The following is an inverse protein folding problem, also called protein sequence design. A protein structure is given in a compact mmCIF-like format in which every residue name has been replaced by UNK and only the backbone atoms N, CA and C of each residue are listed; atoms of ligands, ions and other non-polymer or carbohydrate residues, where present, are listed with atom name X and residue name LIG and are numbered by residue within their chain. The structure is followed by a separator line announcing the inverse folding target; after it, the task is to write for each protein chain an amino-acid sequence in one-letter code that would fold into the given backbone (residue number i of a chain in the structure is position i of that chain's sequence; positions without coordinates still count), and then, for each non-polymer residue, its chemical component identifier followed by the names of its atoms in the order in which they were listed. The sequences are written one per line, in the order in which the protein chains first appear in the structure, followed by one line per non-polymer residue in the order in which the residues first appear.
data_IF_030709011680
#
_entry.id   IF_030709011680
#
_cell.length_a   1.000
_cell.length_b   1.000
_cell.length_c   1.000
_cell.angle_alpha   90.00
_cell.angle_beta   90.00
_cell.angle_gamma   90.00
#
_symmetry.space_group_name_H-M   'P 1'
#
loop_
_entity.id
_entity.type
_entity.pdbx_description
1 polymer ?
#
# COMPACT_ATOMS: atom_id res chain seq x y z
N UNK A 1 -6.40 -30.02 -8.94
CA UNK A 1 -6.04 -28.25 -9.12
C UNK A 1 -5.11 -27.75 -8.05
N UNK A 2 -4.09 -27.09 -8.57
CA UNK A 2 -3.21 -26.39 -7.91
C UNK A 2 -4.25 -25.21 -7.06
N UNK A 3 -3.63 -25.21 -5.66
CA UNK A 3 -4.63 -24.21 -5.05
C UNK A 3 -3.79 -22.99 -4.38
N UNK A 4 -3.96 -22.28 -4.76
CA UNK A 4 -3.25 -21.46 -4.45
C UNK A 4 -2.81 -20.60 -2.96
N UNK A 5 -3.99 -21.40 -1.81
CA UNK A 5 -3.74 -21.45 -0.94
C UNK A 5 -3.10 -22.75 -0.13
N UNK A 6 -3.02 -23.85 -0.76
CA UNK A 6 -1.81 -25.20 -0.09
C UNK A 6 -0.38 -24.76 -0.60
N UNK A 7 -0.34 -23.89 -1.91
CA UNK A 7 0.90 -23.87 -2.40
C UNK A 7 1.52 -22.71 -1.76
N UNK A 8 0.89 -21.57 -0.81
CA UNK A 8 1.50 -20.82 -0.54
C UNK A 8 2.08 -19.47 -1.29
N UNK A 9 0.75 -19.78 -2.65
CA UNK A 9 0.84 -18.14 -3.48
C UNK A 9 -0.29 -17.67 -3.76
N UNK A 10 -0.10 -17.12 -2.32
CA UNK A 10 -1.17 -15.38 -2.27
C UNK A 10 -1.05 -14.58 -2.70
N UNK A 11 0.10 -14.27 -3.65
CA UNK A 11 0.54 -13.27 -4.36
C UNK A 11 0.97 -13.61 -5.82
N UNK A 12 0.79 -12.96 -6.73
CA UNK A 12 1.50 -12.72 -8.16
C UNK A 12 2.44 -12.60 -8.31
N UNK A 13 3.36 -12.93 -8.17
CA UNK A 13 5.01 -12.67 -8.21
C UNK A 13 5.41 -12.17 -9.72
N UNK A 14 4.53 -13.20 -10.78
CA UNK A 14 5.38 -13.28 -12.14
C UNK A 14 4.14 -13.84 -13.00
N UNK A 15 4.09 -13.18 -14.33
CA UNK A 15 3.14 -13.09 -15.16
C UNK A 15 1.85 -12.22 -15.12
N UNK A 16 0.37 -12.47 -15.95
CA UNK A 16 -0.37 -12.06 -15.78
C UNK A 16 -1.37 -11.88 -14.51
N UNK A 17 -1.84 -11.18 -13.57
CA UNK A 17 -2.01 -11.35 -12.11
C UNK A 17 -3.63 -12.04 -12.16
N UNK A 18 -4.42 -11.69 -13.46
CA UNK A 18 -5.89 -12.54 -13.84
C UNK A 18 -5.39 -14.10 -13.63
N UNK A 19 -4.45 -14.46 -14.64
CA UNK A 19 -4.03 -15.87 -15.01
C UNK A 19 -3.18 -16.96 -13.67
N UNK A 20 -2.69 -15.93 -12.72
CA UNK A 20 -2.75 -16.34 -11.36
C UNK A 20 -3.40 -16.92 -10.25
N UNK A 21 -4.51 -16.19 -10.50
CA UNK A 21 -6.03 -16.18 -9.74
C UNK A 21 -7.22 -17.30 -10.50
N UNK A 22 -7.03 -17.63 -11.64
CA UNK A 22 -8.32 -18.31 -12.47
C UNK A 22 -8.50 -19.56 -11.79
N UNK A 23 -8.30 -19.85 -11.35
CA UNK A 23 -8.82 -21.40 -10.30
C UNK A 23 -9.80 -20.97 -9.38
N UNK A 24 -9.60 -19.81 -8.64
CA UNK A 24 -10.09 -19.36 -7.80
C UNK A 24 -10.98 -18.40 -7.24
N UNK A 25 -10.57 -17.62 -8.53
CA UNK A 25 -11.38 -16.04 -8.79
C UNK A 25 -11.42 -15.76 -9.86
N UNK A 26 -12.33 -15.14 -10.79
CA UNK A 26 -12.70 -14.77 -11.99
C UNK A 26 -12.52 -12.83 -12.21
N UNK A 27 -12.28 -12.80 -11.16
CA UNK A 27 -11.76 -11.20 -11.08
C UNK A 27 -11.11 -10.45 -9.93
N UNK A 28 -10.26 -9.32 -10.37
CA UNK A 28 -9.08 -9.31 -9.33
C UNK A 28 -8.71 -7.65 -10.05
N UNK A 29 -8.39 -6.17 -8.58
CA UNK A 29 -8.80 -5.19 -8.25
C UNK A 29 -7.15 -4.71 -7.91
N UNK A 30 -6.48 -4.16 -8.90
CA UNK A 30 -5.82 -3.01 -8.08
C UNK A 30 -6.02 -1.77 -6.91
N UNK A 31 -5.84 -2.01 -6.10
CA UNK A 31 -6.09 -1.04 -4.65
C UNK A 31 -5.13 0.24 -4.60
N UNK A 32 -4.71 1.17 -4.77
CA UNK A 32 -4.22 2.00 -5.08
C UNK A 32 -4.24 2.59 -3.16
N UNK A 33 -3.49 2.88 -2.92
CA UNK A 33 -2.92 3.04 -1.30
C UNK A 33 -3.28 4.15 -0.73
N UNK A 34 -3.72 4.80 -0.27
CA UNK A 34 -4.29 6.26 -0.42
C UNK A 34 -3.31 7.08 0.19
N UNK A 35 -3.50 8.50 -0.47
CA UNK A 35 -2.84 9.35 0.40
C UNK A 35 -3.71 10.11 0.99
N UNK A 36 -3.67 10.85 2.37
CA UNK A 36 -4.26 11.86 3.29
C UNK A 36 -3.73 13.12 3.75
N UNK A 37 -4.91 14.02 4.19
CA UNK A 37 -4.79 15.49 5.03
C UNK A 37 -5.14 15.07 6.13
N UNK A 38 -4.88 15.78 6.97
CA UNK A 38 -5.15 15.86 8.21
C UNK A 38 -5.48 17.49 8.45
N UNK A 39 -6.29 18.16 9.34
CA UNK A 39 -6.59 19.12 10.03
C UNK A 39 -5.73 19.35 10.81
N UNK A 40 -4.40 19.65 10.33
CA UNK A 40 -3.52 19.78 11.70
C UNK A 40 -2.31 21.44 11.18
N UNK A 41 -2.38 22.20 12.19
CA UNK A 41 -1.17 23.26 11.73
C UNK A 41 -0.06 23.22 11.79
N UNK A 42 0.29 22.22 10.77
CA UNK A 42 1.73 21.99 10.69
C UNK A 42 2.77 23.40 10.14
N UNK A 43 3.56 23.45 10.77
CA UNK A 43 4.42 24.87 11.11
C UNK A 43 5.70 24.28 10.04
N UNK A 44 5.86 23.14 9.42
CA UNK A 44 6.89 22.98 8.63
C UNK A 44 6.04 21.50 8.15
N UNK A 45 5.69 22.25 6.75
CA UNK A 45 5.22 21.28 5.75
C UNK A 45 6.53 20.09 5.25
N UNK A 46 7.63 20.07 5.31
CA UNK A 46 9.02 19.32 4.59
C UNK A 46 8.48 17.87 5.48
N UNK A 47 8.59 16.87 4.43
CA UNK A 47 8.47 15.36 4.87
C UNK A 47 7.77 14.99 5.02
N UNK A 48 6.43 15.05 4.43
CA UNK A 48 5.28 14.40 4.55
C UNK A 48 4.71 12.78 4.47
N UNK A 49 6.39 11.92 5.01
CA UNK A 49 6.28 10.39 4.02
C UNK A 49 6.88 9.81 5.67
N UNK A 50 6.37 8.59 5.57
CA UNK A 50 7.01 8.02 7.16
C UNK A 50 8.80 7.88 6.72
N UNK A 51 9.22 7.51 5.82
CA UNK A 51 10.33 7.48 5.44
C UNK A 51 10.92 8.83 5.19
N UNK A 52 12.29 8.79 5.99
CA UNK A 52 12.76 10.12 6.17
C UNK A 52 14.19 9.74 5.86
N UNK A 53 14.78 10.28 4.69
CA UNK A 53 16.26 10.31 4.19
C UNK A 53 16.67 10.66 5.02
N UNK A 54 17.81 10.42 5.68
CA UNK A 54 19.02 10.90 6.67
C UNK A 54 20.12 12.00 6.35
N UNK A 55 20.53 12.92 6.55
CA UNK A 55 21.89 13.29 5.89
C UNK A 55 22.96 12.60 6.59
N UNK A 56 23.70 12.76 5.94
CA UNK A 56 25.30 11.68 6.51
C UNK A 56 25.55 11.51 8.26
N UNK A 57 25.53 13.03 8.27
CA UNK A 57 25.37 13.77 10.03
C UNK A 57 24.87 12.88 10.88
N UNK A 58 23.35 13.26 10.36
CA UNK A 58 21.94 12.43 11.06
C UNK A 58 22.54 10.93 10.99
N UNK A 59 22.54 10.30 10.00
CA UNK A 59 23.18 8.78 10.02
C UNK A 59 24.49 8.42 11.29
N UNK A 60 25.06 8.64 10.91
CA UNK A 60 26.21 8.69 12.22
C UNK A 60 26.09 8.72 13.27
N UNK A 61 25.45 9.77 13.58
CA UNK A 61 24.66 9.81 15.15
C UNK A 61 23.64 8.65 15.22
N UNK A 62 22.67 8.54 14.67
CA UNK A 62 21.61 7.39 15.19
C UNK A 62 22.31 6.07 14.80
N UNK A 63 23.62 5.33 13.89
CA UNK A 63 23.89 4.32 13.59
C UNK A 63 25.47 4.24 13.55
N UNK A 64 26.06 3.59 14.70
CA UNK A 64 27.01 3.78 15.59
C UNK A 64 28.14 2.95 14.86
N UNK A 65 27.17 1.91 13.84
CA UNK A 65 27.59 0.86 12.96
C UNK A 65 28.46 1.73 11.96
N UNK A 66 28.42 2.25 11.22
CA UNK A 66 28.69 3.20 10.44
C UNK A 66 29.78 4.26 10.58
N UNK A 67 29.92 4.57 11.63
CA UNK A 67 31.17 5.02 11.65
C UNK A 67 32.61 4.62 11.46
N UNK A 68 32.24 3.22 11.59
CA UNK A 68 33.25 1.99 11.23
C UNK A 68 33.68 1.74 10.10
N UNK A 69 32.37 1.83 9.17
CA UNK A 69 32.28 1.72 7.75
C UNK A 69 33.27 2.58 6.92
N UNK A 70 33.66 2.28 5.27
CA UNK A 70 34.42 3.38 4.63
C UNK A 70 32.92 4.24 4.46
N UNK A 71 33.59 5.42 4.47
CA UNK A 71 32.66 6.32 3.42
C UNK A 71 32.30 6.18 2.13
N UNK A 72 30.70 5.75 1.80
CA UNK A 72 30.31 5.27 0.38
C UNK A 72 29.55 6.43 0.24
N UNK A 73 28.70 6.72 -1.08
CA UNK A 73 27.77 7.34 -1.42
C UNK A 73 26.13 6.34 -0.96
N UNK A 74 25.76 5.92 0.24
CA UNK A 74 24.53 5.55 0.42
C UNK A 74 23.54 6.36 0.95
N UNK A 75 22.53 6.48 0.03
CA UNK A 75 21.19 7.04 0.99
C UNK A 75 20.43 6.04 1.87
N UNK A 76 20.61 6.74 2.68
CA UNK A 76 19.77 5.83 4.34
C UNK A 76 18.68 6.72 5.25
N UNK A 77 17.52 5.67 5.09
CA UNK A 77 15.91 5.99 4.78
C UNK A 77 15.94 5.44 6.57
N UNK A 78 15.24 6.20 7.33
CA UNK A 78 14.73 5.80 8.72
C UNK A 78 13.39 6.00 8.23
N UNK A 79 12.58 5.24 9.25
CA UNK A 79 11.44 4.83 9.44
C UNK A 79 10.24 5.59 10.35
N UNK A 80 11.63 5.92 11.21
CA UNK A 80 11.12 6.62 12.59
C UNK A 80 10.80 7.87 12.51
N UNK A 81 10.02 8.58 11.64
CA UNK A 81 9.98 10.39 11.20
C UNK A 81 8.54 10.12 12.08
N UNK A 82 9.14 10.86 13.78
CA UNK A 82 7.77 11.69 14.89
C UNK A 82 6.99 12.32 14.11
N UNK A 83 7.19 13.07 13.00
CA UNK A 83 5.82 14.04 12.27
C UNK A 83 5.32 13.29 11.51
N UNK A 84 5.48 12.11 11.15
CA UNK A 84 4.30 11.28 10.61
C UNK A 84 3.10 10.79 11.20
N UNK A 85 1.86 11.31 10.75
CA UNK A 85 0.77 10.85 12.08
C UNK A 85 1.04 9.63 12.97
N UNK A 86 0.35 9.35 14.02
CA UNK A 86 -0.26 7.92 14.65
C UNK A 86 -0.91 7.09 13.40
N UNK A 87 -1.03 5.99 13.68
CA UNK A 87 -1.87 4.88 13.91
C UNK A 87 -3.74 5.46 14.29
N UNK A 88 -3.37 5.97 15.29
CA UNK A 88 -4.85 6.67 16.22
C UNK A 88 -5.53 8.37 15.52
N UNK A 89 -4.17 9.15 15.18
CA UNK A 89 -4.70 10.35 14.54
C UNK A 89 -5.42 9.88 13.11
N UNK A 90 -4.78 9.30 12.10
CA UNK A 90 -4.89 8.46 11.14
C UNK A 90 -6.23 8.05 11.23
N UNK A 91 -6.79 7.07 11.59
CA UNK A 91 -8.14 6.50 12.15
C UNK A 91 -9.12 7.32 12.77
N UNK A 92 -8.69 8.86 13.28
CA UNK A 92 -9.84 9.48 13.82
C UNK A 92 -9.80 11.08 12.85
N UNK A 93 -8.94 11.16 11.99
CA UNK A 93 -8.73 12.56 11.95
C UNK A 93 -8.49 12.54 10.03
N UNK A 94 -8.11 11.21 9.91
CA UNK A 94 -7.66 11.71 8.33
C UNK A 94 -8.75 11.48 7.22
N UNK A 95 -8.72 12.38 6.02
CA UNK A 95 -9.39 12.64 5.16
C UNK A 95 -8.27 11.97 3.50
N UNK A 96 -8.84 10.90 2.92
CA UNK A 96 -8.43 10.26 1.65
C UNK A 96 -8.32 11.35 0.79
N UNK A 97 -7.64 10.92 0.14
CA UNK A 97 -6.98 12.50 -0.79
C UNK A 97 -6.79 11.00 -2.20
N UNK A 98 -7.34 10.83 -3.13
CA UNK A 98 -7.29 10.03 -4.63
C UNK A 98 -6.19 10.48 -5.30
N UNK A 99 -5.42 9.08 -5.84
CA UNK A 99 -4.70 9.70 -6.52
C UNK A 99 -4.99 10.18 -7.85
N UNK A 100 -5.77 10.28 -8.56
CA UNK A 100 -6.72 11.21 -9.50
C UNK A 100 -5.87 12.88 -9.01
N UNK A 101 -6.71 12.87 -8.02
CA UNK A 101 -6.08 14.29 -7.36
C UNK A 101 -4.60 14.99 -6.73
N UNK A 102 -3.98 13.93 -6.83
CA UNK A 102 -2.83 13.87 -6.32
C UNK A 102 -2.02 14.20 -8.13
N UNK A 103 -2.40 13.11 -9.01
CA UNK A 103 -1.78 13.07 -10.49
C UNK A 103 -2.51 14.83 -11.32
N UNK A 104 -3.52 15.09 -10.93
CA UNK A 104 -4.11 16.48 -11.47
C UNK A 104 -3.36 17.66 -10.50
N UNK A 105 -3.18 17.66 -9.76
CA UNK A 105 -2.20 18.61 -8.39
C UNK A 105 -0.77 18.90 -8.92
N UNK A 106 0.03 17.48 -8.81
CA UNK A 106 1.35 17.52 -9.37
C UNK A 106 1.92 18.15 -10.98
N UNK A 107 1.06 17.87 -11.66
CA UNK A 107 0.88 17.58 -12.90
C UNK A 107 2.01 16.57 -13.65
N UNK A 108 1.68 15.24 -13.04
CA UNK A 108 1.96 13.86 -13.41
C UNK A 108 0.89 13.86 -14.57
N UNK A 109 1.73 12.95 -15.08
CA UNK A 109 0.33 12.15 -16.62
C UNK A 109 -0.88 10.91 -15.95
N UNK A 110 -0.42 10.71 -14.76
CA UNK A 110 -1.37 9.16 -14.80
C UNK A 110 -0.82 8.53 -13.88
N UNK A 111 -1.76 7.24 -13.54
CA UNK A 111 -1.23 6.68 -12.11
C UNK A 111 -0.07 5.97 -12.64
N UNK A 112 0.64 5.45 -13.40
CA UNK A 112 2.17 4.84 -14.05
C UNK A 112 3.28 5.84 -13.18
N UNK A 113 2.91 7.46 -13.65
CA UNK A 113 4.35 8.32 -13.22
C UNK A 113 4.27 8.59 -11.81
N UNK A 114 2.97 8.52 -11.38
CA UNK A 114 2.68 8.55 -9.33
C UNK A 114 3.27 7.34 -8.94
N UNK A 115 2.72 5.78 -9.23
CA UNK A 115 3.43 4.83 -8.89
C UNK A 115 4.86 5.13 -8.62
N UNK A 116 5.77 5.46 -10.37
CA UNK A 116 7.08 5.51 -10.56
C UNK A 116 7.47 6.46 -9.41
N UNK A 117 7.16 7.37 -9.29
CA UNK A 117 7.38 8.71 -8.50
C UNK A 117 7.69 8.19 -6.77
N UNK A 118 6.33 7.40 -6.50
CA UNK A 118 6.47 6.91 -5.11
C UNK A 118 7.40 5.76 -5.28
N UNK A 119 7.74 5.32 -6.05
CA UNK A 119 8.81 3.88 -6.05
C UNK A 119 10.27 4.74 -5.71
N UNK A 120 10.52 5.80 -6.67
CA UNK A 120 11.49 6.16 -7.20
C UNK A 120 11.83 6.75 -5.06
N UNK A 121 10.80 7.46 -4.66
CA UNK A 121 10.76 8.38 -3.54
C UNK A 121 11.53 7.62 -2.69
N UNK A 122 11.03 6.28 -2.23
CA UNK A 122 11.23 4.92 -1.53
C UNK A 122 13.28 4.29 -1.92
N UNK A 123 13.04 4.71 -2.79
CA UNK A 123 14.55 3.94 -3.43
C UNK A 123 14.16 2.32 -3.87
N UNK A 124 13.38 1.89 -4.36
CA UNK A 124 12.58 1.03 -4.46
C UNK A 124 12.84 0.25 -6.21
N UNK A 125 13.19 1.29 -7.16
CA UNK A 125 13.60 0.86 -7.96
C UNK A 125 15.34 1.26 -8.53
N UNK A 126 15.94 0.28 -9.33
CA UNK A 126 16.87 0.36 -9.88
C UNK A 126 17.43 1.47 -10.53
N UNK A 127 18.45 2.37 -10.00
CA UNK A 127 19.13 3.38 -10.51
C UNK A 127 18.65 3.96 -12.10
N UNK A 128 18.84 3.06 -13.13
CA UNK A 128 18.19 2.99 -14.53
C UNK A 128 16.79 3.62 -14.72
N UNK A 129 16.04 3.36 -13.28
CA UNK A 129 14.73 3.37 -13.84
C UNK A 129 14.03 4.79 -12.93
N UNK A 130 14.90 4.94 -12.20
CA UNK A 130 14.49 5.89 -11.06
C UNK A 130 14.09 7.22 -12.26
N UNK A 131 13.18 8.16 -11.41
CA UNK A 131 12.47 9.54 -12.16
C UNK A 131 12.48 10.27 -10.62
N UNK A 132 13.59 10.66 -10.70
CA UNK A 132 13.84 11.77 -9.64
C UNK A 132 13.14 13.36 -9.99
N UNK A 133 12.49 13.67 -11.50
CA UNK A 133 12.44 14.53 -11.77
C UNK A 133 10.41 14.51 -11.43
N UNK A 134 9.80 13.48 -11.32
CA UNK A 134 8.01 12.70 -11.19
C UNK A 134 8.55 12.82 -9.19
N UNK A 135 9.62 12.27 -8.82
CA UNK A 135 9.57 12.24 -7.45
C UNK A 135 9.60 14.27 -6.57
N UNK A 136 10.28 14.93 -7.60
CA UNK A 136 10.01 15.83 -7.53
C UNK A 136 8.55 16.97 -7.24
N UNK A 137 7.99 16.80 -8.90
CA UNK A 137 6.97 17.08 -8.86
C UNK A 137 5.93 16.43 -8.04
N UNK A 138 5.80 15.36 -7.44
CA UNK A 138 5.07 15.10 -6.46
C UNK A 138 5.13 15.46 -4.38
N UNK A 139 6.50 15.23 -4.25
CA UNK A 139 6.93 16.13 -3.01
C UNK A 139 6.57 17.61 -2.70
N UNK A 140 6.89 18.50 -3.94
CA UNK A 140 6.62 19.99 -4.31
C UNK A 140 5.14 20.20 -3.69
N UNK A 141 4.01 18.74 -4.98
CA UNK A 141 2.60 19.61 -4.52
C UNK A 141 2.25 19.22 -3.50
N UNK A 142 2.54 17.83 -3.04
CA UNK A 142 1.98 17.16 -1.37
C UNK A 142 2.97 18.24 0.08
N UNK A 143 3.78 18.40 -0.22
CA UNK A 143 4.19 19.24 0.64
C UNK A 143 3.49 21.06 0.95
N UNK A 144 3.49 21.31 -0.06
CA UNK A 144 2.33 22.65 -0.41
C UNK A 144 1.17 22.58 0.01
N UNK A 145 0.30 21.39 -0.04
CA UNK A 145 -0.88 21.27 0.43
C UNK A 145 -0.98 20.04 1.24
N UNK A 146 -0.22 20.03 2.40
CA UNK A 146 0.39 19.13 3.64
C UNK A 146 -0.77 17.98 3.27
N UNK A 147 -0.13 16.84 2.08
CA UNK A 147 -0.94 15.80 2.05
C UNK A 147 0.35 14.55 2.51
N UNK A 148 0.19 13.71 3.29
CA UNK A 148 1.01 12.76 3.57
C UNK A 148 0.83 11.72 2.46
N UNK A 149 2.13 11.03 2.53
CA UNK A 149 2.58 9.72 1.43
C UNK A 149 1.87 8.41 2.06
N UNK A 150 1.15 8.04 0.83
CA UNK A 150 1.32 6.13 1.77
C UNK A 150 2.39 5.85 2.26
N UNK A 151 2.09 4.58 3.43
CA UNK A 151 3.46 4.12 3.40
C UNK A 151 3.41 2.81 2.32
N UNK A 152 4.24 2.17 1.61
CA UNK A 152 4.93 1.08 0.89
C UNK A 152 4.78 -0.41 1.89
N UNK A 153 4.56 -1.12 1.03
CA UNK A 153 5.02 -2.83 1.76
C UNK A 153 4.14 -3.09 2.81
N UNK A 154 2.82 -2.74 3.24
CA UNK A 154 1.88 -2.60 3.97
C UNK A 154 0.44 -2.42 4.21
N UNK A 155 -0.76 -3.12 4.42
CA UNK A 155 -2.19 -1.91 4.73
C UNK A 155 -1.61 -0.82 5.43
N UNK A 156 -1.79 0.32 4.91
CA UNK A 156 -1.95 1.26 5.77
C UNK A 156 -3.30 1.79 6.68
N UNK A 157 -3.29 1.93 7.49
CA UNK A 157 -4.69 2.45 8.55
C UNK A 157 -6.09 2.86 7.54
N UNK A 158 -5.89 3.73 6.29
CA UNK A 158 -7.03 3.95 6.20
C UNK A 158 -7.40 2.55 4.57
N UNK A 159 -6.27 1.89 4.55
CA UNK A 159 -6.55 0.63 3.83
C UNK A 159 -7.12 -0.41 4.52
N UNK A 160 -6.73 -0.57 5.99
CA UNK A 160 -7.42 -1.64 7.05
C UNK A 160 -8.67 -0.83 6.78
N UNK A 161 -8.79 -0.07 7.62
CA UNK A 161 -10.63 0.77 7.83
C UNK A 161 -11.22 0.19 6.32
N UNK A 162 -11.05 0.58 4.97
CA UNK A 162 -11.53 -0.01 3.91
C UNK A 162 -11.91 -1.35 4.00
N UNK A 163 -10.55 -2.27 4.33
CA UNK A 163 -10.73 -4.02 4.39
C UNK A 163 -11.94 -3.84 5.19
N UNK A 164 -11.85 -3.32 6.56
CA UNK A 164 -12.86 -3.77 7.42
C UNK A 164 -14.02 -3.45 6.66
N UNK A 165 -14.95 -3.04 6.55
CA UNK A 165 -15.71 -2.30 5.58
C UNK A 165 -16.07 -3.00 4.03
N UNK A 166 -14.85 -3.85 3.89
CA UNK A 166 -15.58 -4.65 2.36
C UNK A 166 -15.68 -5.80 3.35
N UNK A 167 -15.53 -6.33 4.33
CA UNK A 167 -15.62 -7.53 4.96
C UNK A 167 -17.44 -7.68 5.16
N UNK A 168 -17.27 -6.50 6.38
CA UNK A 168 -18.93 -6.23 6.44
C UNK A 168 -19.84 -6.35 5.36
N UNK A 169 -19.56 -5.51 4.55
CA UNK A 169 -20.35 -5.43 2.98
C UNK A 169 -20.35 -6.80 2.13
N UNK A 170 -19.47 -7.46 2.75
CA UNK A 170 -19.59 -9.09 1.69
C UNK A 170 -20.43 -10.04 2.38
N UNK A 171 -20.61 -9.96 3.91
CA UNK A 171 -21.01 -10.94 5.34
C UNK A 171 -20.16 -11.55 5.21
N UNK A 172 -18.93 -11.28 5.56
CA UNK A 172 -17.70 -12.08 5.78
C UNK A 172 -17.26 -11.55 7.50
N UNK A 173 -17.40 -12.21 8.25
CA UNK A 173 -16.65 -12.34 9.60
C UNK A 173 -15.84 -12.92 10.27
N UNK A 174 -15.34 -13.90 9.87
CA UNK A 174 -14.39 -14.80 10.14
C UNK A 174 -13.01 -14.58 8.99
N UNK A 175 -12.24 -13.80 9.53
CA UNK A 175 -11.24 -13.25 8.48
C UNK A 175 -9.86 -14.08 9.39
N UNK A 176 -8.39 -14.42 7.69
CA UNK A 176 -7.41 -15.00 8.31
C UNK A 176 -6.57 -14.04 8.00
N UNK A 177 -5.72 -13.80 8.78
CA UNK A 177 -4.59 -13.16 8.69
C UNK A 177 -3.26 -13.70 8.52
N UNK A 178 -2.50 -13.92 7.31
CA UNK A 178 -1.30 -14.76 7.24
C UNK A 178 -0.18 -13.44 6.86
N UNK A 179 0.87 -13.94 7.35
CA UNK A 179 2.28 -13.33 7.28
C UNK A 179 2.80 -13.79 6.06
N UNK A 180 3.86 -13.00 5.38
CA UNK A 180 4.26 -12.93 3.79
C UNK A 180 4.98 -14.48 3.49
N UNK A 181 5.39 -15.12 5.18
CA UNK A 181 6.42 -16.40 4.94
C UNK A 181 5.61 -17.41 5.24
N UNK A 182 4.34 -17.74 5.32
CA UNK A 182 2.98 -18.16 5.90
C UNK A 182 3.42 -19.30 6.97
N UNK A 183 4.24 -18.51 7.65
CA UNK A 183 4.92 -18.75 8.94
C UNK A 183 3.59 -18.50 10.64
N UNK A 184 3.30 -17.55 9.86
CA UNK A 184 2.17 -17.23 10.92
C UNK A 184 0.68 -16.63 10.39
N UNK A 185 -0.28 -17.76 11.37
CA UNK A 185 -1.58 -17.68 10.34
C UNK A 185 -2.37 -17.59 11.54
N UNK A 186 -3.28 -16.08 11.34
CA UNK A 186 -3.95 -16.21 13.31
C UNK A 186 -5.52 -15.97 12.04
N UNK A 187 -7.14 -16.02 13.01
CA UNK A 187 -8.02 -15.55 12.93
C UNK A 187 -8.30 -14.71 13.82
N UNK A 188 -9.22 -14.08 12.95
CA UNK A 188 -9.83 -12.59 13.74
C UNK A 188 -11.73 -13.07 13.39
N UNK A 189 -12.42 -12.65 14.45
CA UNK A 189 -13.93 -12.45 13.77
C UNK A 189 -14.27 -10.86 14.29
N UNK A 190 -14.71 -10.67 13.11
CA UNK A 190 -15.21 -8.89 13.24
C UNK A 190 -16.20 -8.81 14.09
N UNK A 191 -17.25 -9.55 14.56
CA UNK A 191 -18.42 -9.44 15.50
C UNK A 191 -17.70 -9.25 16.82
N UNK A 192 -16.65 -9.80 17.11
CA UNK A 192 -15.86 -9.38 18.20
C UNK A 192 -14.79 -8.32 18.87
N UNK A 193 -14.68 -7.87 17.47
CA UNK A 193 -13.53 -6.19 17.21
C UNK A 193 -14.82 -4.97 16.99
N UNK A 194 -13.90 -3.91 17.60
CA UNK A 194 -14.21 -2.78 16.92
C UNK A 194 -13.52 -2.88 15.84
N UNK A 195 -13.33 -1.59 14.61
CA UNK A 195 -13.18 -1.18 13.41
C UNK A 195 -11.87 -0.52 14.15
N UNK A 196 -11.54 -0.05 15.08
CA UNK A 196 -10.09 0.21 15.39
C UNK A 196 -8.94 -1.00 16.35
N UNK A 197 -10.03 -1.62 16.71
CA UNK A 197 -8.83 -3.45 16.97
C UNK A 197 -9.01 -4.34 15.63
N UNK A 198 -9.78 -4.34 15.09
CA UNK A 198 -9.37 -4.95 13.71
C UNK A 198 -7.93 -4.34 13.19
N UNK A 199 -8.37 -3.34 12.65
CA UNK A 199 -7.57 -2.27 11.95
C UNK A 199 -5.77 -2.91 12.58
N UNK A 200 -5.54 -2.52 14.23
CA UNK A 200 -4.84 -2.69 15.28
C UNK A 200 -4.27 -4.34 15.18
N UNK A 201 -5.35 -5.21 14.79
CA UNK A 201 -5.02 -6.70 14.74
C UNK A 201 -3.69 -7.30 13.77
N UNK A 202 -4.47 -6.41 12.39
CA UNK A 202 -3.66 -6.20 11.10
C UNK A 202 -2.06 -5.71 11.49
N UNK A 203 -0.84 -6.74 11.61
CA UNK A 203 0.04 -6.30 11.72
C UNK A 203 0.99 -5.72 10.43
N UNK A 204 2.27 -5.18 10.58
CA UNK A 204 2.67 -4.76 9.68
C UNK A 204 3.19 -5.78 8.84
N UNK A 205 2.81 -7.17 9.10
CA UNK A 205 3.51 -8.44 8.17
C UNK A 205 3.21 -8.95 7.71
N UNK A 206 1.41 -8.71 8.00
CA UNK A 206 0.21 -9.55 7.39
C UNK A 206 -0.03 -8.97 6.31
N UNK A 207 0.30 -9.92 5.35
CA UNK A 207 0.42 -9.91 3.69
C UNK A 207 -0.52 -10.03 3.00
N UNK A 208 -1.21 -11.17 3.94
CA UNK A 208 -2.63 -11.42 2.86
C UNK A 208 -3.49 -11.68 4.28
N UNK A 209 -4.85 -11.21 3.38
CA UNK A 209 -6.29 -11.07 4.67
C UNK A 209 -6.93 -11.72 3.99
N UNK A 210 -8.13 -12.76 4.13
CA UNK A 210 -9.43 -13.71 3.31
C UNK A 210 -10.02 -14.07 4.66
N UNK A 211 -11.46 -14.30 3.56
CA UNK A 211 -12.29 -14.43 4.51
C UNK A 211 -12.54 -16.05 4.28
N UNK A 212 -12.48 -16.70 5.88
CA UNK A 212 -12.37 -17.73 6.24
C UNK A 212 -12.72 -18.85 4.89
N UNK A 213 -13.92 -18.21 4.31
CA UNK A 213 -14.67 -18.85 2.79
C UNK A 213 -14.01 -18.82 1.46
N UNK A 214 -12.25 -18.00 1.96
CA UNK A 214 -11.78 -17.77 0.86
C UNK A 214 -12.03 -17.31 -0.39
N UNK A 215 -13.72 -16.61 -0.39
CA UNK A 215 -14.69 -16.26 -1.36
C UNK A 215 -13.89 -14.47 -1.36
N UNK A 216 -13.50 -13.65 -0.99
CA UNK A 216 -12.23 -12.88 -0.78
C UNK A 216 -10.87 -12.71 -0.31
N UNK A 217 -9.91 -12.28 -1.12
CA UNK A 217 -8.50 -12.04 -0.89
C UNK A 217 -8.14 -10.89 -0.72
N UNK A 218 -7.26 -9.96 -0.17
CA UNK A 218 -6.51 -9.29 0.02
C UNK A 218 -5.10 -9.30 0.09
N UNK A 219 -4.22 -9.09 -1.31
CA UNK A 219 -3.12 -9.67 -0.49
C UNK A 219 -2.09 -8.32 -1.34
N UNK A 220 -0.89 -7.92 -0.63
CA UNK A 220 0.03 -6.88 -1.04
C UNK A 220 1.55 -7.60 -0.97
N UNK A 221 2.28 -6.74 -1.88
CA UNK A 221 3.71 -7.06 -2.16
C UNK A 221 4.57 -6.08 -0.95
N UNK A 222 6.15 -5.89 -1.00
CA UNK A 222 6.81 -5.27 -0.53
C UNK A 222 7.16 -4.26 -1.41
N UNK A 223 7.23 -2.81 -0.98
CA UNK A 223 7.55 -1.65 -1.48
C UNK A 223 6.66 -1.65 -2.36
N UNK A 224 5.33 -2.11 -2.51
CA UNK A 224 4.15 -1.61 -3.14
C UNK A 224 3.31 -0.74 -2.71
N UNK A 225 2.45 0.29 -3.58
CA UNK A 225 2.14 1.33 -3.07
C UNK A 225 0.79 1.09 -3.84
N UNK A 226 0.25 -0.21 -3.69
CA UNK A 226 -0.97 -0.89 -4.62
C UNK A 226 -1.08 -2.33 -3.29
N UNK A 227 -2.38 -2.94 -3.60
CA UNK A 227 -2.46 -4.10 -3.31
C UNK A 227 -3.84 -4.77 -4.11
N UNK A 228 -3.97 -5.87 -3.65
CA UNK A 228 -4.17 -6.86 -5.02
C UNK A 228 -5.58 -7.55 -4.21
N UNK A 229 -6.98 -7.05 -4.92
CA UNK A 229 -8.21 -7.36 -4.03
C UNK A 229 -9.07 -8.61 -5.48
N UNK A 230 -8.83 -9.79 -5.17
CA UNK A 230 -9.22 -10.55 -5.50
C UNK A 230 -10.70 -11.41 -5.29
N UNK A 231 -11.95 -11.97 -6.10
CA UNK A 231 -12.95 -12.05 -5.77
C UNK A 231 -13.44 -12.65 -7.05
N UNK A 232 -15.03 -13.34 -6.46
CA UNK A 232 -15.82 -13.51 -8.02
C UNK A 232 -16.52 -11.90 -8.59
N UNK A 233 -16.79 -11.79 -9.50
CA UNK A 233 -17.39 -10.59 -10.50
C UNK A 233 -17.99 -10.03 -9.85
N UNK A 234 -18.91 -10.73 -8.94
CA UNK A 234 -20.60 -10.37 -8.52
C UNK A 234 -19.78 -9.74 -7.15
N UNK A 235 -19.24 -9.73 -6.47
CA UNK A 235 -18.77 -9.32 -5.54
C UNK A 235 -17.69 -8.13 -5.48
N UNK A 236 -17.00 -8.40 -6.90
CA UNK A 236 -16.08 -7.26 -6.98
C UNK A 236 -16.88 -5.66 -8.07
N UNK A 237 -18.12 -6.22 -8.45
CA UNK A 237 -19.16 -5.00 -8.76
C UNK A 237 -19.71 -4.07 -7.51
N UNK A 238 -19.92 -5.14 -6.29
CA UNK A 238 -20.46 -4.96 -5.03
C UNK A 238 -19.55 -3.79 -4.05
N UNK A 239 -18.15 -4.07 -4.32
CA UNK A 239 -16.59 -3.42 -4.06
C UNK A 239 -16.56 -2.10 -5.10
N UNK A 240 -16.31 -2.01 -6.50
CA UNK A 240 -16.54 -0.85 -6.83
C UNK A 240 -17.61 -0.35 -6.71
N UNK A 241 -18.82 -0.84 -6.65
CA UNK A 241 -19.80 0.35 -6.52
C UNK A 241 -20.18 0.69 -4.86
N UNK A 242 -18.61 0.62 -4.14
CA UNK A 242 -18.80 1.35 -2.51
C UNK A 242 -18.02 2.14 -2.60
N UNK A 243 -17.00 2.26 -3.64
CA UNK A 243 -15.84 3.65 -3.13
C UNK A 243 -14.97 3.79 -2.34
N UNK A 244 -15.03 2.31 -2.14
CA UNK A 244 -14.59 1.98 -0.78
C UNK A 244 -13.07 2.25 -0.94
N UNK A 245 -12.70 1.90 -2.29
CA UNK A 245 -11.25 1.91 -2.91
C UNK A 245 -11.20 2.50 -4.23
N UNK A 246 -10.06 3.55 -4.10
CA UNK A 246 -9.59 3.61 -5.79
C UNK A 246 -8.56 2.93 -5.95
N UNK A 247 -8.92 2.75 -7.59
CA UNK A 247 -7.88 1.80 -8.50
C UNK A 247 -8.57 1.57 -9.77
N UNK A 248 -8.30 0.42 -10.50
CA UNK A 248 -8.66 -0.27 -11.57
C UNK A 248 -8.56 -1.79 -11.41
N UNK A 249 -9.85 -2.62 -12.42
CA UNK A 249 -9.84 -3.84 -12.79
C UNK A 249 -8.71 -4.17 -13.70
N UNK A 250 -7.70 -5.57 -12.84
CA UNK A 250 -7.19 -6.48 -13.78
C UNK A 250 -7.36 -6.43 -15.53
N UNK A 251 -6.86 -6.30 -16.13
CA UNK A 251 -7.11 -6.92 -17.38
C UNK A 251 -6.00 -8.16 -17.84
N UNK A 252 -6.50 -8.81 -19.11
CA UNK A 252 -5.58 -9.95 -19.57
C UNK A 252 -4.39 -9.83 -19.42
N UNK A 253 -3.81 -8.66 -19.57
CA UNK A 253 -2.19 -7.93 -19.69
C UNK A 253 -1.85 -7.52 -18.28
N UNK A 254 -2.39 -7.24 -17.45
CA UNK A 254 -1.95 -6.63 -16.35
C UNK A 254 -1.11 -7.40 -15.32
N UNK A 255 0.18 -7.19 -15.40
CA UNK A 255 1.07 -7.44 -14.57
C UNK A 255 1.31 -6.68 -13.25
N UNK A 256 2.19 -7.22 -12.41
CA UNK A 256 2.48 -6.67 -11.29
C UNK A 256 3.13 -5.24 -11.21
N UNK A 257 4.02 -5.18 -12.48
CA UNK A 257 5.01 -4.03 -12.87
C UNK A 257 3.96 -3.14 -14.30
N UNK A 258 2.51 -3.24 -13.75
CA UNK A 258 1.22 -2.61 -14.86
C UNK A 258 1.94 -0.92 -15.02
N UNK A 259 2.39 -0.68 -14.28
CA UNK A 259 3.42 1.09 -15.12
C UNK A 259 4.24 0.98 -15.75
N UNK A 260 4.29 -0.22 -16.59
CA UNK A 260 5.07 0.20 -17.90
C UNK A 260 4.25 -1.15 -18.70
N UNK A 261 3.34 -1.77 -18.32
CA UNK A 261 3.04 -2.72 -19.43
C UNK A 261 0.98 -2.12 -19.66
N UNK A 262 0.42 -0.88 -19.23
CA UNK A 262 -0.69 -0.75 -19.32
C UNK A 262 -0.52 0.35 -19.44
N UNK A 263 -1.37 0.61 -20.64
CA UNK A 263 -1.99 2.69 -20.84
C UNK A 263 -3.54 2.35 -19.88
N UNK A 264 -3.72 3.00 -18.98
CA UNK A 264 -4.49 3.24 -17.86
C UNK A 264 -5.10 4.82 -17.79
#
# INVERSE_FOLDING_TARGET
MCNIFDEEKLYPYEGAIKEHFEDHYDSVFIALLPFFQLDRKETDKSNLKKAKLLSHEEALKKIDFLKKLPEANREIYNYDNERYPSDEDIFREAKVILWENIVKGSGLAGYAELNTALRTSIGGLNRNFTRPDLMEKLNNYTDSESIYHPTEGAFGMLSKMAIHKAFKLLEKNLIILTDEFYENTTTVDLDQLTEYEFCDEIGGKDYYLYSADKEILFTIEWDSFFFLIATDHKRMDQLIASDLFEGFLCNDKTEHYWEYTVEI
#
